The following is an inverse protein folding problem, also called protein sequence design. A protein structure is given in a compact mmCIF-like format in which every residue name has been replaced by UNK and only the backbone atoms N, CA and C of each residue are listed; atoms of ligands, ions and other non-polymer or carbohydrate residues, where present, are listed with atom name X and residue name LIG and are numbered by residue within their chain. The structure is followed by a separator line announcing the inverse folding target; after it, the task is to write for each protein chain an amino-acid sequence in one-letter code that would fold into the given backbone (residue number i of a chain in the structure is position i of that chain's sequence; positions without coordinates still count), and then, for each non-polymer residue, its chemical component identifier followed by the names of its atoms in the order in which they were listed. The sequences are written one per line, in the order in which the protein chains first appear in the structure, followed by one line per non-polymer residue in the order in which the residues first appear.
data_IF_633406212947
#
_entry.id   IF_633406212947
#
_cell.length_a   1.000
_cell.length_b   1.000
_cell.length_c   1.000
_cell.angle_alpha   90.00
_cell.angle_beta   90.00
_cell.angle_gamma   90.00
#
_symmetry.space_group_name_H-M   'P 1'
#
loop_
_entity.id
_entity.type
_entity.pdbx_description
1 polymer ?
#
# COMPACT_ATOMS: atom_id res chain seq x y z
N UNK A 1 11.58 -23.30 -1.16
CA UNK A 1 9.94 -22.92 -1.84
C UNK A 1 10.99 -21.34 -2.59
N UNK A 2 11.63 -20.80 -2.11
CA UNK A 2 12.23 -19.85 -2.69
C UNK A 2 11.90 -18.51 -2.97
N UNK A 3 10.78 -18.23 -1.95
CA UNK A 3 9.65 -16.85 -1.60
C UNK A 3 10.42 -15.83 -1.05
N UNK A 4 10.70 -14.93 -1.54
CA UNK A 4 11.52 -13.96 -0.45
C UNK A 4 11.14 -13.27 0.92
N UNK A 5 9.64 -12.91 0.36
CA UNK A 5 8.63 -11.74 1.75
C UNK A 5 8.00 -12.65 1.86
N UNK A 6 7.22 -12.27 2.72
CA UNK A 6 6.11 -13.25 3.68
C UNK A 6 5.62 -11.98 3.88
N UNK A 7 4.13 -11.62 4.02
CA UNK A 7 2.81 -10.47 4.02
C UNK A 7 2.87 -10.57 5.40
N UNK A 8 2.33 -9.76 6.56
CA UNK A 8 1.41 -9.87 7.55
C UNK A 8 1.33 -8.77 8.17
N UNK A 9 -0.32 -8.71 8.51
CA UNK A 9 -0.68 -7.63 9.51
C UNK A 9 0.25 -7.38 10.71
N UNK A 10 0.51 -5.96 10.79
CA UNK A 10 1.18 -5.90 12.83
C UNK A 10 0.11 -6.29 13.44
N UNK A 11 -0.79 -6.62 13.61
CA UNK A 11 -1.81 -7.58 14.67
C UNK A 11 -2.51 -6.05 15.22
N UNK A 12 -2.66 -6.49 16.70
CA UNK A 12 -3.83 -5.20 17.56
C UNK A 12 -3.22 -5.62 18.57
N UNK A 13 -3.59 -4.62 19.37
CA UNK A 13 -3.11 -4.17 20.72
C UNK A 13 -4.02 -4.84 21.86
N UNK A 14 -3.87 -4.83 23.03
CA UNK A 14 -4.85 -5.33 24.25
C UNK A 14 -5.20 -4.01 25.10
N UNK A 15 -3.94 -3.46 25.41
CA UNK A 15 -4.43 -2.74 26.61
C UNK A 15 -4.44 -0.79 26.01
N UNK A 16 -3.16 -0.92 25.50
CA UNK A 16 -2.45 0.45 24.62
C UNK A 16 -1.73 0.11 23.48
N UNK A 17 -1.86 1.16 22.87
CA UNK A 17 -1.16 1.64 21.34
C UNK A 17 0.22 1.38 21.36
N UNK A 18 0.63 1.85 22.16
CA UNK A 18 1.96 2.11 21.97
C UNK A 18 2.86 1.01 22.25
N UNK A 19 2.18 0.16 23.36
CA UNK A 19 2.98 -1.29 24.25
C UNK A 19 2.01 -2.05 22.78
N UNK A 20 1.33 -2.05 22.28
CA UNK A 20 0.88 -3.03 21.24
C UNK A 20 2.13 -3.07 19.93
N UNK A 21 2.50 -1.75 19.69
CA UNK A 21 3.44 -1.76 18.73
C UNK A 21 4.52 -2.33 18.97
N UNK A 22 5.05 -1.49 20.12
CA UNK A 22 6.39 -2.30 21.59
C UNK A 22 6.34 -3.79 21.02
N UNK A 23 5.23 -4.10 21.39
CA UNK A 23 5.09 -5.80 22.04
C UNK A 23 4.96 -7.06 20.67
N UNK A 24 4.24 -6.12 19.32
CA UNK A 24 4.51 -6.65 18.18
C UNK A 24 5.65 -6.58 17.11
N UNK A 25 6.45 -5.81 17.46
CA UNK A 25 7.71 -5.33 17.14
C UNK A 25 9.00 -6.32 17.60
N UNK A 26 8.56 -6.60 19.36
CA UNK A 26 9.20 -7.76 19.71
C UNK A 26 9.17 -9.15 18.25
N UNK A 27 8.14 -9.37 18.75
CA UNK A 27 7.42 -10.50 18.21
C UNK A 27 8.16 -10.64 16.66
N UNK A 28 8.38 -9.73 15.91
CA UNK A 28 9.16 -9.57 14.69
C UNK A 28 10.45 -9.81 14.83
N UNK A 29 11.17 -9.29 15.85
CA UNK A 29 12.47 -9.25 16.28
C UNK A 29 12.74 -10.91 16.33
N UNK A 30 12.64 -11.87 17.84
CA UNK A 30 12.29 -13.12 17.43
C UNK A 30 11.92 -13.79 16.54
N UNK A 31 10.76 -13.51 15.56
CA UNK A 31 10.42 -14.55 14.66
C UNK A 31 12.05 -14.41 13.30
N UNK A 32 12.29 -13.26 13.34
CA UNK A 32 13.75 -13.09 12.27
C UNK A 32 14.49 -13.63 12.66
N UNK A 33 15.18 -13.43 14.37
CA UNK A 33 16.33 -14.04 14.89
C UNK A 33 16.35 -15.51 15.13
N UNK A 34 15.14 -16.14 14.59
CA UNK A 34 14.86 -17.76 14.85
C UNK A 34 14.85 -17.95 13.65
N UNK A 35 14.70 -17.39 12.52
CA UNK A 35 14.62 -18.00 11.19
C UNK A 35 16.12 -17.85 10.42
N UNK A 36 16.97 -18.71 9.96
CA UNK A 36 17.90 -18.11 9.46
C UNK A 36 17.29 -17.91 7.67
N UNK A 37 18.54 -17.17 7.21
CA UNK A 37 18.39 -17.16 5.73
C UNK A 37 18.02 -15.68 5.58
N UNK A 38 17.72 -15.07 4.61
CA UNK A 38 16.95 -14.20 3.66
C UNK A 38 15.85 -13.89 3.13
N UNK A 39 14.91 -14.96 3.56
CA UNK A 39 13.42 -14.27 4.05
C UNK A 39 13.19 -13.09 4.95
N UNK A 40 12.50 -12.24 4.02
CA UNK A 40 11.78 -11.14 4.71
C UNK A 40 10.44 -11.05 5.17
N UNK A 41 10.01 -10.15 5.80
CA UNK A 41 8.83 -9.76 6.30
C UNK A 41 8.70 -8.21 5.99
N UNK A 42 7.13 -8.38 5.39
CA UNK A 42 6.35 -7.42 4.63
C UNK A 42 5.26 -6.75 5.81
N UNK A 43 5.55 -5.98 6.25
CA UNK A 43 4.16 -5.34 7.46
C UNK A 43 3.27 -4.51 6.45
N UNK A 44 1.75 -4.87 6.65
CA UNK A 44 1.04 -4.67 5.56
C UNK A 44 0.36 -3.44 6.73
N UNK A 45 -0.10 -2.64 6.01
CA UNK A 45 -1.10 -1.79 5.88
C UNK A 45 -2.06 -1.94 6.60
N UNK A 46 -3.19 -1.40 7.35
CA UNK A 46 -4.26 -1.85 8.17
C UNK A 46 -5.09 -1.00 7.58
N UNK A 47 -6.64 -1.45 7.78
CA UNK A 47 -8.16 -0.40 7.50
C UNK A 47 -7.98 0.30 8.80
N UNK A 48 -7.30 0.11 10.06
CA UNK A 48 -6.89 0.41 11.33
C UNK A 48 -8.98 0.27 12.06
N UNK A 49 -9.00 -0.62 11.50
CA UNK A 49 -10.72 -1.54 12.37
C UNK A 49 -10.66 -1.67 13.81
N UNK A 50 -11.40 -1.40 14.69
CA UNK A 50 -11.19 -1.90 16.36
C UNK A 50 -9.76 -1.54 16.69
N UNK A 51 -9.08 -2.29 16.87
CA UNK A 51 -7.45 -2.31 18.04
C UNK A 51 -6.16 -2.88 17.33
N UNK A 52 -6.45 -2.40 15.78
CA UNK A 52 -5.61 -2.89 15.26
C UNK A 52 -4.89 -1.92 14.88
N UNK A 53 -3.08 -2.04 14.66
CA UNK A 53 -2.24 -1.61 14.60
C UNK A 53 -1.56 -1.39 13.48
N UNK A 54 -0.97 -0.33 12.59
CA UNK A 54 -0.17 0.19 11.34
C UNK A 54 -1.12 0.86 10.06
N UNK A 55 -2.32 1.31 10.96
CA UNK A 55 -3.64 2.04 10.00
C UNK A 55 -2.77 3.49 9.31
N UNK A 56 -1.60 3.85 10.36
CA UNK A 56 -1.47 5.12 9.78
C UNK A 56 0.83 4.78 9.33
N UNK A 57 1.22 5.81 8.53
CA UNK A 57 2.58 5.32 8.14
C UNK A 57 3.22 6.02 9.12
N UNK A 58 3.38 6.48 10.20
CA UNK A 58 3.60 6.73 11.36
C UNK A 58 4.23 5.33 11.88
N UNK A 59 2.95 4.93 11.92
CA UNK A 59 2.35 3.35 13.04
C UNK A 59 3.85 2.32 12.58
N UNK A 60 3.58 2.44 10.88
CA UNK A 60 4.19 1.32 10.19
C UNK A 60 5.68 1.78 10.40
N UNK A 61 6.29 3.37 10.18
CA UNK A 61 8.07 3.34 10.40
C UNK A 61 8.00 3.45 11.91
N UNK A 62 7.54 3.03 12.90
CA UNK A 62 7.38 3.10 14.56
C UNK A 62 7.80 1.52 14.70
N UNK A 63 7.02 0.90 14.11
CA UNK A 63 6.92 -0.56 13.97
C UNK A 63 8.54 -1.24 13.59
N UNK A 64 8.91 -0.61 12.35
CA UNK A 64 10.31 -0.63 11.87
C UNK A 64 11.60 -0.47 13.03
N UNK A 65 11.37 0.87 13.16
CA UNK A 65 12.44 1.51 13.83
C UNK A 65 12.56 0.76 15.61
N UNK A 66 11.41 0.21 15.79
CA UNK A 66 11.31 -1.11 17.15
C UNK A 66 12.27 -1.93 17.35
N UNK A 67 12.73 -2.40 15.70
CA UNK A 67 13.47 -3.45 15.62
C UNK A 67 15.23 -3.38 15.94
N UNK A 68 15.54 -4.32 15.96
CA UNK A 68 17.30 -4.00 16.36
C UNK A 68 17.67 -3.66 14.51
N UNK A 69 18.58 -2.96 14.20
CA UNK A 69 19.36 -2.48 13.19
C UNK A 69 19.40 -3.51 12.10
N UNK A 70 20.20 -4.96 12.97
CA UNK A 70 20.75 -5.57 11.86
C UNK A 70 19.25 -6.48 10.91
N UNK A 71 18.26 -6.27 11.70
CA UNK A 71 17.16 -7.09 11.19
C UNK A 71 16.34 -6.28 10.23
N UNK A 72 16.62 -4.90 10.79
CA UNK A 72 15.71 -3.68 9.32
C UNK A 72 15.71 -4.26 8.28
N UNK A 73 16.86 -4.83 7.63
CA UNK A 73 17.58 -4.97 6.07
C UNK A 73 16.45 -6.37 5.35
N UNK A 74 15.38 -6.97 6.45
CA UNK A 74 14.85 -8.16 5.86
C UNK A 74 13.57 -7.50 6.89
N UNK A 75 13.32 -6.49 6.69
CA UNK A 75 11.87 -5.49 6.97
C UNK A 75 11.43 -4.63 5.96
N UNK A 76 10.71 -4.48 5.45
CA UNK A 76 9.79 -3.77 4.75
C UNK A 76 8.20 -4.18 4.53
N UNK A 77 7.67 -3.10 3.24
CA UNK A 77 6.08 -2.88 3.94
C UNK A 77 5.56 -3.14 2.19
N UNK A 78 3.99 -3.83 2.69
CA UNK A 78 2.87 -4.49 2.08
C UNK A 78 1.68 -2.61 2.13
N UNK A 79 1.54 -2.34 0.87
CA UNK A 79 0.05 -1.71 1.09
C UNK A 79 -0.85 -2.12 0.07
N UNK A 80 -1.90 -1.36 1.31
CA UNK A 80 -3.26 -1.97 0.28
C UNK A 80 -4.02 -1.25 0.04
N UNK A 81 -4.55 -0.75 -1.12
CA UNK A 81 -5.40 0.52 -1.85
C UNK A 81 -6.65 0.71 -0.95
N UNK A 82 -7.53 -0.44 -0.40
CA UNK A 82 -8.72 -0.57 0.02
C UNK A 82 -8.50 -0.02 1.67
N UNK A 83 -7.25 -0.56 2.48
CA UNK A 83 -7.18 -0.28 3.82
C UNK A 83 -6.64 1.44 3.67
N UNK A 84 -5.61 1.78 2.72
CA UNK A 84 -5.37 3.08 2.78
C UNK A 84 -6.53 3.97 2.89
N UNK A 85 -7.52 3.90 1.67
CA UNK A 85 -8.94 4.09 1.43
C UNK A 85 -9.51 4.55 2.92
N UNK A 86 -9.83 3.14 3.51
CA UNK A 86 -10.84 3.07 4.39
C UNK A 86 -10.43 3.67 5.94
N UNK A 87 -8.61 3.79 5.75
CA UNK A 87 -8.20 4.89 7.28
C UNK A 87 -8.14 6.57 6.07
N UNK A 88 -8.67 6.64 5.02
CA UNK A 88 -8.75 8.18 4.73
C UNK A 88 -7.80 8.70 4.12
N UNK A 89 -6.88 8.12 3.71
CA UNK A 89 -5.94 8.74 2.80
C UNK A 89 -6.32 9.25 1.42
N UNK A 90 -6.08 9.94 1.13
CA UNK A 90 -7.12 10.75 -0.44
C UNK A 90 -6.73 9.67 -1.50
N UNK A 91 -6.82 8.30 -1.63
CA UNK A 91 -6.36 7.20 -2.85
C UNK A 91 -7.54 7.90 -4.21
N UNK A 92 -8.30 8.60 -4.02
CA UNK A 92 -9.03 8.86 -5.00
C UNK A 92 -8.61 9.55 -6.07
N UNK A 93 -8.38 11.33 -5.35
CA UNK A 93 -8.02 12.17 -6.31
C UNK A 93 -6.84 12.83 -5.82
N UNK A 94 -6.19 12.08 -4.69
CA UNK A 94 -4.93 12.73 -4.07
C UNK A 94 -3.49 11.80 -3.69
N UNK A 95 -3.86 10.60 -4.81
CA UNK A 95 -2.86 9.40 -4.76
C UNK A 95 -1.40 9.56 -4.85
N UNK A 96 -0.90 10.98 -5.37
CA UNK A 96 0.68 11.42 -5.35
C UNK A 96 0.53 11.54 -4.15
N UNK A 97 0.14 12.79 -3.47
CA UNK A 97 0.51 12.91 -2.07
C UNK A 97 0.29 11.84 -0.85
N UNK A 98 -0.87 11.27 -1.01
CA UNK A 98 -0.62 9.72 -0.47
C UNK A 98 0.71 8.93 -0.35
N UNK A 99 1.50 8.81 -1.82
CA UNK A 99 2.72 8.27 -2.12
C UNK A 99 3.71 9.39 -1.38
N UNK A 100 3.82 10.70 -1.79
CA UNK A 100 4.72 11.65 -0.87
C UNK A 100 5.01 11.35 0.23
N UNK A 101 3.76 11.23 0.96
CA UNK A 101 3.47 11.04 2.48
C UNK A 101 4.32 9.72 2.99
N UNK A 102 3.81 8.71 2.38
CA UNK A 102 4.27 7.29 2.52
C UNK A 102 6.55 7.46 2.41
N UNK A 103 6.82 7.78 1.25
CA UNK A 103 8.41 8.66 1.33
C UNK A 103 8.38 9.02 2.28
N UNK A 104 8.19 9.92 2.77
CA UNK A 104 8.15 10.97 3.62
C UNK A 104 8.92 10.37 5.09
N UNK A 105 7.68 9.02 5.16
CA UNK A 105 7.49 8.83 6.98
C UNK A 105 8.12 7.40 6.84
N UNK A 106 8.09 6.51 5.52
CA UNK A 106 8.66 5.33 5.49
C UNK A 106 9.99 5.43 4.72
N UNK A 107 9.71 5.64 3.45
CA UNK A 107 10.84 5.44 2.41
C UNK A 107 10.05 4.66 1.32
N UNK A 108 9.37 5.28 0.17
CA UNK A 108 8.69 4.35 -0.96
C UNK A 108 10.11 3.33 -1.44
N UNK A 109 11.05 3.05 -1.44
CA UNK A 109 12.14 2.10 -1.48
C UNK A 109 11.93 1.04 -0.92
N UNK A 110 11.35 1.03 0.47
CA UNK A 110 10.30 0.21 1.53
C UNK A 110 9.58 -0.53 0.45
N UNK A 111 8.80 0.05 -0.02
CA UNK A 111 7.71 -0.62 -0.50
C UNK A 111 8.14 -1.62 -1.86
N UNK A 112 7.92 -2.58 -1.10
CA UNK A 112 7.56 -4.25 -2.11
C UNK A 112 6.40 -4.76 -2.47
N UNK A 113 5.75 -4.93 -2.05
CA UNK A 113 4.45 -5.22 -2.29
C UNK A 113 3.08 -4.09 -2.07
N UNK A 114 2.18 -4.11 -3.10
CA UNK A 114 0.97 -3.79 -3.14
C UNK A 114 -0.21 -4.58 -3.47
N UNK A 115 -1.09 -4.45 -2.29
CA UNK A 115 -2.66 -5.16 -2.50
C UNK A 115 -3.85 -4.26 -3.14
N UNK A 116 -3.36 -4.92 -4.72
CA UNK A 116 -4.74 -4.01 -5.77
C UNK A 116 -6.46 -4.17 -5.03
N UNK A 117 -6.88 -4.01 -4.23
CA UNK A 117 -7.86 -3.74 -3.69
C UNK A 117 -8.85 -2.76 -3.64
N UNK A 118 -10.14 -2.85 -4.60
CA UNK A 118 -11.28 -1.56 -4.21
C UNK A 118 -11.95 -1.72 -3.25
N UNK A 119 -12.74 -0.91 -2.84
CA UNK A 119 -13.25 -0.92 -1.37
C UNK A 119 -14.82 -0.99 -1.03
N UNK A 120 -15.73 -1.31 -0.56
CA UNK A 120 -16.77 -1.19 -0.41
C UNK A 120 -17.58 -0.33 0.90
N UNK A 121 -16.45 0.22 1.29
CA UNK A 121 -16.29 1.16 2.33
C UNK A 121 -16.53 2.55 1.66
N UNK A 122 -16.74 3.80 2.41
CA UNK A 122 -16.66 5.37 2.11
C UNK A 122 -15.31 5.49 2.86
N UNK A 123 -14.57 6.79 2.08
CA UNK A 123 -13.20 7.08 2.44
C UNK A 123 -13.18 7.10 4.14
N UNK A 124 -12.39 6.58 5.04
CA UNK A 124 -11.99 6.91 6.71
C UNK A 124 -13.52 5.54 7.10
N UNK A 125 -13.68 5.19 6.53
CA UNK A 125 -14.89 4.28 7.22
C UNK A 125 -13.98 3.13 8.03
N UNK A 126 -12.78 3.24 8.44
CA UNK A 126 -12.33 1.94 8.81
C UNK A 126 -12.33 0.18 8.52
N UNK A 127 -13.39 0.02 7.18
CA UNK A 127 -14.14 -1.04 7.09
C UNK A 127 -13.24 -1.62 5.89
N UNK A 128 -12.84 -2.53 6.44
CA UNK A 128 -11.72 -3.95 5.79
C UNK A 128 -12.93 -4.54 4.62
N UNK A 129 -13.52 -4.35 4.10
CA UNK A 129 -14.40 -5.11 2.89
C UNK A 129 -13.87 -4.36 1.55
N UNK A 130 -13.13 -5.96 1.12
CA UNK A 130 -12.39 -5.65 -0.45
C UNK A 130 -13.66 -5.42 -1.30
N UNK A 131 -13.73 -4.86 -2.88
CA UNK A 131 -14.51 -4.94 -3.86
C UNK A 131 -13.91 -5.26 -4.96
N UNK A 132 -14.15 -5.97 -6.07
CA UNK A 132 -13.15 -5.75 -8.18
C UNK A 132 -12.71 -4.37 -8.10
N UNK A 133 -11.78 -4.87 -8.85
CA UNK A 133 -10.97 -3.46 -9.24
C UNK A 133 -12.23 -2.86 -9.92
N UNK A 134 -12.04 -1.20 -9.48
CA UNK A 134 -13.04 -0.03 -10.72
C UNK A 134 -14.40 -0.38 -9.87
N UNK A 135 -14.49 -1.39 -9.58
CA UNK A 135 -16.19 -1.41 -9.26
C UNK A 135 -16.81 -1.27 -7.34
N UNK A 136 -15.80 -0.44 -7.04
CA UNK A 136 -15.97 -0.20 -5.63
C UNK A 136 -15.88 1.54 -5.37
N UNK A 137 -15.68 2.61 -4.27
CA UNK A 137 -15.63 3.47 -4.15
C UNK A 137 -14.45 4.07 -4.48
N UNK A 138 -13.28 3.09 -5.04
CA UNK A 138 -11.78 4.18 -5.57
C UNK A 138 -12.43 4.13 -6.43
N UNK A 139 -13.22 3.34 -7.04
CA UNK A 139 -13.15 3.52 -8.78
C UNK A 139 -11.88 3.06 -9.48
N UNK A 140 -11.61 3.30 -10.89
CA UNK A 140 -11.04 2.59 -11.99
C UNK A 140 -9.63 3.75 -12.06
N UNK A 141 -9.81 4.57 -11.12
CA UNK A 141 -8.42 5.81 -11.30
C UNK A 141 -7.47 5.35 -10.66
N UNK A 142 -6.95 5.55 -9.33
CA UNK A 142 -6.03 5.04 -9.02
C UNK A 142 -5.17 3.64 -9.19
N UNK A 143 -6.25 2.45 -9.66
CA UNK A 143 -5.33 1.56 -10.46
C UNK A 143 -5.16 1.76 -11.33
N UNK A 144 -5.19 2.57 -12.59
CA UNK A 144 -4.53 3.29 -13.45
C UNK A 144 -3.42 3.93 -13.15
N UNK A 145 -3.27 4.45 -12.12
CA UNK A 145 -2.19 5.65 -11.91
C UNK A 145 -0.92 4.72 -11.29
N UNK A 146 -1.74 3.92 -10.50
CA UNK A 146 -0.56 2.46 -10.03
C UNK A 146 -0.05 1.50 -11.44
N UNK A 147 -0.78 1.38 -11.68
CA UNK A 147 -0.11 0.01 -12.88
C UNK A 147 0.83 1.24 -13.96
N UNK A 148 0.32 2.32 -14.42
CA UNK A 148 0.87 3.13 -14.83
C UNK A 148 2.81 3.78 -14.46
N UNK A 149 2.55 3.79 -13.48
CA UNK A 149 3.57 4.59 -12.55
C UNK A 149 5.23 3.69 -12.36
N UNK A 150 6.01 4.06 -13.10
CA UNK A 150 7.26 3.50 -13.07
C UNK A 150 7.92 3.02 -12.23
N UNK A 151 7.24 4.16 -10.98
CA UNK A 151 8.01 3.72 -9.35
C UNK A 151 7.72 2.78 -9.25
N UNK A 152 6.63 1.81 -9.28
CA UNK A 152 6.12 0.62 -8.90
C UNK A 152 6.42 -0.31 -10.00
N UNK A 153 7.30 0.06 -10.95
CA UNK A 153 7.34 -1.25 -11.96
C UNK A 153 8.27 -2.20 -10.84
N UNK A 154 9.01 -2.55 -10.18
CA UNK A 154 9.40 -3.42 -9.32
C UNK A 154 8.77 -3.72 -7.66
N UNK A 155 7.53 -3.45 -8.27
CA UNK A 155 6.69 -3.44 -6.68
C UNK A 155 5.66 -4.85 -6.72
N UNK A 156 5.64 -6.06 -6.34
CA UNK A 156 4.83 -7.24 -6.40
C UNK A 156 3.28 -6.15 -6.28
N UNK A 157 2.43 -6.94 -6.92
CA UNK A 157 1.20 -6.93 -7.28
C UNK A 157 0.65 -7.61 -7.23
N UNK A 158 -0.76 -7.62 -6.20
CA UNK A 158 -1.32 -8.82 -5.80
C UNK A 158 -2.90 -8.50 -5.10
N UNK A 159 -3.83 -9.50 -6.18
CA UNK A 159 -5.29 -9.17 -5.71
C UNK A 159 -5.77 -10.01 -4.70
N UNK A 160 -6.57 -9.30 -3.38
CA UNK A 160 -7.18 -10.04 -2.64
C UNK A 160 -8.96 -9.70 -2.93
N UNK A 161 -9.47 -9.59 -4.20
CA UNK A 161 -11.00 -9.19 -4.23
C UNK A 161 -11.82 -10.42 -4.08
N UNK A 162 -13.59 -10.30 -4.21
CA UNK A 162 -14.16 -11.38 -3.75
C UNK A 162 -14.10 -12.39 -4.88
N UNK A 163 -14.27 -13.54 -4.50
CA UNK A 163 -14.12 -14.57 -5.06
C UNK A 163 -15.47 -14.52 -5.75
N UNK A 164 -16.55 -15.02 -5.32
CA UNK A 164 -17.51 -15.18 -5.95
C UNK A 164 -18.18 -16.72 -5.99
N UNK A 165 -18.42 -17.07 -7.01
CA UNK A 165 -19.06 -18.55 -6.79
C UNK A 165 -18.12 -18.81 -8.12
N UNK A 166 -17.51 -18.31 -8.48
CA UNK A 166 -16.44 -18.92 -9.70
C UNK A 166 -14.85 -18.18 -9.58
N UNK A 167 -14.17 -18.45 -8.40
CA UNK A 167 -13.02 -17.65 -8.11
C UNK A 167 -12.00 -17.29 -8.88
N UNK A 168 -11.26 -18.03 -10.02
CA UNK A 168 -10.44 -18.61 -10.85
C UNK A 168 -10.94 -17.58 -11.94
N UNK A 169 -12.40 -17.46 -12.35
CA UNK A 169 -12.84 -16.82 -13.47
C UNK A 169 -12.61 -15.30 -12.65
N UNK A 170 -13.49 -14.54 -11.35
CA UNK A 170 -13.11 -13.41 -11.11
C UNK A 170 -11.57 -12.85 -11.11
N UNK A 171 -10.60 -13.75 -10.50
CA UNK A 171 -9.74 -13.55 -10.74
C UNK A 171 -8.61 -12.66 -11.83
N UNK A 172 -9.16 -13.91 -12.93
CA UNK A 172 -8.28 -13.98 -14.63
C UNK A 172 -9.61 -12.20 -15.15
N UNK A 173 -10.54 -12.25 -14.33
CA UNK A 173 -11.07 -11.23 -14.96
C UNK A 173 -10.44 -9.44 -14.19
N UNK A 174 -10.03 -9.81 -12.81
CA UNK A 174 -9.46 -8.47 -12.25
C UNK A 174 -8.03 -8.75 -12.98
N UNK A 175 -7.52 -9.75 -12.94
CA UNK A 175 -5.73 -9.52 -13.61
C UNK A 175 -5.79 -9.24 -14.69
N UNK A 176 -6.97 -9.42 -15.97
CA UNK A 176 -7.01 -8.70 -17.68
C UNK A 176 -7.35 -7.50 -17.43
N UNK A 177 -8.02 -7.03 -16.01
CA UNK A 177 -8.46 -5.35 -15.91
C UNK A 177 -7.01 -4.79 -15.61
N UNK A 178 -6.36 -5.02 -14.91
CA UNK A 178 -5.35 -4.58 -14.16
C UNK A 178 -4.14 -4.13 -15.54
N UNK A 179 -3.69 -5.76 -16.10
CA UNK A 179 -3.02 -5.58 -17.50
C UNK A 179 -3.76 -4.63 -18.18
N UNK A 180 -5.23 -3.80 -18.50
CA UNK A 180 -5.51 -3.26 -19.63
C UNK A 180 -5.35 -2.09 -19.13
N UNK A 181 -5.14 -1.76 -17.85
CA UNK A 181 -4.80 -0.37 -17.57
C UNK A 181 -3.54 0.27 -17.57
N UNK A 182 -2.44 -0.81 -17.26
CA UNK A 182 -1.34 -0.49 -17.94
C UNK A 182 -0.66 -0.44 -19.29
N UNK A 183 -1.41 -0.96 -20.17
CA UNK A 183 -1.75 -0.72 -21.46
C UNK A 183 -2.13 0.41 -22.07
N UNK A 184 -3.09 1.07 -21.71
CA UNK A 184 -3.35 2.16 -22.30
C UNK A 184 -2.69 3.51 -22.29
N UNK A 185 -3.24 4.39 -23.17
CA UNK A 185 -1.96 5.75 -23.33
C UNK A 185 -2.22 6.37 -22.15
N UNK A 186 -1.09 6.91 -21.88
CA UNK A 186 -1.34 8.02 -20.80
C UNK A 186 -2.04 9.32 -21.31
N UNK A 187 -2.79 10.16 -20.72
CA UNK A 187 -3.54 11.59 -20.74
C UNK A 187 -2.53 12.28 -21.20
N UNK A 188 -1.94 13.24 -22.50
CA UNK A 188 -1.26 13.93 -22.80
C UNK A 188 -1.25 14.71 -21.28
N UNK A 189 -0.12 15.55 -20.71
CA UNK A 189 -0.19 16.32 -19.29
C UNK A 189 -0.78 17.59 -20.08
N UNK A 190 -1.85 17.84 -19.25
CA UNK A 190 -1.82 20.05 -19.27
C UNK A 190 -0.34 20.36 -19.12
N UNK A 191 -0.16 20.57 -20.00
CA UNK A 191 1.05 21.48 -19.87
C UNK A 191 0.62 22.99 -19.90
N UNK A 192 0.57 23.51 -18.10
CA UNK A 192 0.76 24.53 -18.27
C UNK A 192 1.96 25.44 -18.67
N UNK A 193 1.51 25.79 -19.57
CA UNK A 193 2.18 27.11 -20.70
C UNK A 193 2.31 28.13 -19.84
N UNK A 194 3.69 28.79 -18.80
CA UNK A 194 3.56 30.10 -18.15
C UNK A 194 3.81 30.94 -19.54
N UNK A 195 2.99 32.01 -19.64
CA UNK A 195 3.43 32.58 -20.88
C UNK A 195 4.76 33.59 -20.57
N UNK A 196 5.64 33.57 -21.29
CA UNK A 196 7.01 34.22 -21.44
C UNK A 196 6.39 35.90 -21.02
N UNK A 197 7.02 36.83 -20.40
CA UNK A 197 7.45 37.80 -20.12
C UNK A 197 8.01 38.29 -20.70
N UNK A 198 7.94 38.56 -21.76
CA UNK A 198 8.60 39.88 -22.54
C UNK A 198 9.23 40.70 -21.65
N UNK A 199 11.12 40.92 -21.54
CA UNK A 199 10.96 41.88 -20.77
C UNK A 199 11.06 43.41 -22.11
N UNK A 200 10.64 44.17 -22.29
CA UNK A 200 10.17 45.57 -23.11
C UNK A 200 11.78 46.23 -22.89
N UNK A 201 12.83 46.71 -23.90
CA UNK A 201 13.52 47.71 -24.02
C UNK A 201 13.07 48.66 -24.07
N UNK A 202 13.61 49.81 -22.29
CA UNK A 202 13.48 51.35 -22.89
C UNK A 202 15.17 51.56 -21.98
#
# INVERSE_FOLDING_TARGET
MGIPWVVTHPGNYIDDRAAGLAWNARGYAECLAAVPGNVGLLIEGTAGAGTALGSTFEELAALRDALPAPLRERVAFCLDTAHLHAVGYDVVAGLEAVWERFDQEVGLALLKCLHLNDSKGAPGSRLDRHQWIGEGTLGPGPFRDIMRDPRFTPVIKIIETPKGDDPIRHDRRMLRRLRAYARGTRPRGRHNGRPAQTVGRA
#
